data_IF_671751194458
#
_entry.id   IF_671751194458
#
_cell.length_a   1.000
_cell.length_b   1.000
_cell.length_c   1.000
_cell.angle_alpha   90.00
_cell.angle_beta   90.00
_cell.angle_gamma   90.00
#
_symmetry.space_group_name_H-M   'P 1'
#
loop_
_entity.id
_entity.type
_entity.pdbx_description
1 polymer ?
#
# COMPACT_ATOMS: atom_id res chain seq x y z
N UNK A 1 11.01 -3.08 25.92
CA UNK A 1 9.79 -2.75 26.57
C UNK A 1 8.96 -2.93 25.08
N UNK A 2 7.78 -4.31 25.33
CA UNK A 2 7.12 -4.17 24.04
C UNK A 2 5.73 -3.84 24.26
N UNK A 3 5.29 -2.87 23.46
CA UNK A 3 4.10 -2.19 23.14
C UNK A 3 2.90 -2.95 23.20
N UNK A 4 2.74 -4.34 23.47
CA UNK A 4 1.96 -4.99 23.59
C UNK A 4 0.82 -4.75 24.65
N UNK A 5 0.48 -3.90 25.54
CA UNK A 5 -0.40 -4.26 26.69
C UNK A 5 -1.35 -2.93 27.29
N UNK A 6 -1.78 -2.05 26.36
CA UNK A 6 -2.39 -1.14 26.70
C UNK A 6 -4.00 -0.96 25.87
N UNK A 7 -4.76 -2.29 25.63
CA UNK A 7 -6.62 -1.70 24.93
C UNK A 7 -7.16 -1.82 26.15
N UNK A 8 -6.65 -1.36 27.21
CA UNK A 8 -7.93 -0.84 28.43
C UNK A 8 -9.17 -0.06 28.17
N UNK A 9 -9.00 0.37 26.53
CA UNK A 9 -10.25 1.37 26.35
C UNK A 9 -11.35 1.24 25.09
N UNK A 10 -11.69 -0.14 25.21
CA UNK A 10 -12.33 -0.73 24.58
C UNK A 10 -13.93 -0.49 24.98
N UNK A 11 -14.57 0.95 23.74
CA UNK A 11 -15.92 1.09 23.64
C UNK A 11 -16.31 -0.61 23.58
N UNK A 12 -17.79 -0.17 24.29
CA UNK A 12 -18.57 -1.79 23.69
C UNK A 12 -18.99 -2.01 22.18
N UNK A 13 -18.34 -2.87 21.46
CA UNK A 13 -18.55 -3.22 19.97
C UNK A 13 -19.55 -3.67 19.85
N UNK A 14 -20.57 -3.02 18.39
CA UNK A 14 -22.07 -3.70 18.08
C UNK A 14 -21.88 -5.40 17.85
N UNK A 15 -23.25 -5.91 18.34
CA UNK A 15 -23.15 -7.46 17.96
C UNK A 15 -22.49 -8.00 17.16
N UNK A 16 -21.74 -9.13 16.59
CA UNK A 16 -21.07 -9.37 15.63
C UNK A 16 -19.85 -8.87 15.39
N UNK A 17 -19.56 -7.73 15.62
CA UNK A 17 -18.18 -6.96 15.82
C UNK A 17 -17.31 -7.75 16.49
N UNK A 18 -15.83 -8.03 16.67
CA UNK A 18 -14.61 -8.40 17.17
C UNK A 18 -13.91 -7.82 16.66
N UNK A 19 -12.69 -7.56 17.81
CA UNK A 19 -11.56 -6.97 18.04
C UNK A 19 -10.29 -7.91 16.90
N UNK A 20 -9.88 -7.64 15.72
CA UNK A 20 -8.93 -8.17 15.46
C UNK A 20 -7.47 -7.17 14.99
N UNK A 21 -6.29 -8.06 14.96
CA UNK A 21 -5.31 -7.09 13.99
C UNK A 21 -5.15 -7.16 12.67
N UNK A 22 -4.40 -6.47 12.18
CA UNK A 22 -4.75 -5.81 10.76
C UNK A 22 -3.82 -7.37 10.04
N UNK A 23 -2.94 -8.08 10.78
CA UNK A 23 -1.76 -8.78 10.15
C UNK A 23 -2.84 -10.71 10.22
N UNK A 24 -3.89 -10.57 10.87
CA UNK A 24 -4.91 -11.73 10.58
C UNK A 24 -6.10 -11.68 9.80
N UNK A 25 -6.08 -10.34 8.59
CA UNK A 25 -6.97 -10.26 8.09
C UNK A 25 -6.56 -9.80 6.95
N UNK A 26 -5.10 -9.46 6.72
CA UNK A 26 -4.54 -8.94 5.62
C UNK A 26 -3.06 -8.83 5.49
N UNK A 27 -2.83 -9.13 4.04
CA UNK A 27 -0.91 -9.37 4.15
C UNK A 27 -0.37 -7.80 4.09
N UNK A 28 0.29 -7.51 4.94
CA UNK A 28 0.81 -5.99 4.95
C UNK A 28 2.21 -6.14 4.05
N UNK A 29 2.48 -6.01 2.62
CA UNK A 29 3.67 -6.01 1.92
C UNK A 29 4.62 -4.17 2.16
N UNK A 30 5.24 -4.25 1.67
CA UNK A 30 6.15 -2.36 1.85
C UNK A 30 6.80 -2.69 0.41
N UNK A 31 6.45 -1.50 -0.02
CA UNK A 31 7.15 -1.00 -1.68
C UNK A 31 8.84 -0.62 -1.11
N UNK A 32 8.82 0.00 -2.52
CA UNK A 32 10.04 0.39 -3.18
C UNK A 32 10.73 1.52 -3.58
N UNK A 33 11.80 2.16 -3.85
CA UNK A 33 11.94 3.32 -4.58
C UNK A 33 13.35 2.71 -5.67
N UNK A 34 13.06 2.67 -6.66
CA UNK A 34 14.00 2.17 -7.78
C UNK A 34 15.15 3.39 -7.53
N UNK A 35 16.48 3.29 -8.05
CA UNK A 35 17.27 4.08 -7.83
C UNK A 35 17.34 5.33 -8.70
N UNK A 36 17.00 6.29 -8.10
CA UNK A 36 16.49 7.72 -8.95
C UNK A 36 17.08 7.83 -9.88
N UNK A 37 18.77 7.77 -9.54
CA UNK A 37 20.04 8.34 -10.60
C UNK A 37 19.94 7.64 -11.52
N UNK A 38 19.58 6.47 -11.78
CA UNK A 38 19.67 5.57 -12.63
C UNK A 38 18.38 5.55 -13.88
N UNK A 39 18.63 6.02 -14.76
CA UNK A 39 17.32 6.78 -15.92
C UNK A 39 16.97 5.53 -16.34
N UNK A 40 17.76 4.13 -16.19
CA UNK A 40 16.82 3.18 -17.29
C UNK A 40 16.09 2.21 -16.43
N UNK A 41 16.03 2.51 -15.23
CA UNK A 41 14.93 2.13 -14.03
C UNK A 41 13.33 3.11 -14.32
N UNK A 42 13.11 4.06 -15.01
CA UNK A 42 12.24 4.46 -14.80
C UNK A 42 11.46 4.87 -16.42
N UNK A 43 10.28 5.57 -16.36
CA UNK A 43 9.91 5.75 -17.51
C UNK A 43 9.15 4.57 -18.61
N UNK A 44 8.89 3.39 -17.62
CA UNK A 44 8.69 2.17 -18.00
C UNK A 44 6.81 1.89 -18.03
N UNK A 45 6.69 0.68 -18.03
CA UNK A 45 4.85 0.62 -18.01
C UNK A 45 4.35 0.17 -16.91
N UNK A 46 5.13 0.15 -15.67
CA UNK A 46 4.85 -0.80 -14.27
C UNK A 46 4.59 0.49 -13.91
N UNK A 47 3.36 0.48 -13.43
CA UNK A 47 2.73 2.17 -12.37
C UNK A 47 3.72 2.10 -11.12
N UNK A 48 3.99 3.09 -10.87
CA UNK A 48 4.30 2.86 -9.11
C UNK A 48 3.69 4.22 -8.99
N UNK A 49 3.38 4.03 -7.79
CA UNK A 49 2.68 5.36 -6.74
C UNK A 49 3.33 5.88 -5.58
N UNK A 50 2.95 6.73 -5.18
CA UNK A 50 3.41 7.82 -4.14
C UNK A 50 2.83 8.18 -3.60
N UNK A 51 2.76 8.66 -1.99
CA UNK A 51 1.66 9.25 -1.02
C UNK A 51 1.29 10.46 -1.94
N UNK A 52 2.26 11.33 -2.72
CA UNK A 52 1.55 12.08 -3.52
C UNK A 52 0.36 12.24 -4.81
N UNK A 53 0.62 10.89 -5.40
CA UNK A 53 -0.49 10.45 -6.55
C UNK A 53 -1.76 10.27 -5.09
N UNK A 54 -1.38 9.39 -4.57
CA UNK A 54 -2.26 9.14 -3.36
C UNK A 54 -3.55 10.00 -2.90
N UNK A 55 -2.42 11.49 -2.47
CA UNK A 55 -3.05 12.63 -1.98
C UNK A 55 -3.83 13.82 -3.09
N UNK A 56 -3.45 13.16 -4.70
CA UNK A 56 -4.10 13.63 -5.58
C UNK A 56 -5.68 13.41 -6.12
N UNK A 57 -5.74 12.10 -5.59
CA UNK A 57 -7.02 10.99 -5.89
C UNK A 57 -7.95 11.51 -5.56
N UNK A 58 -9.35 11.88 -7.04
CA UNK A 58 -9.97 12.62 -6.94
C UNK A 58 -11.45 11.45 -6.25
N UNK A 59 -11.31 9.90 -6.84
CA UNK A 59 -11.72 8.87 -6.67
C UNK A 59 -10.67 8.29 -5.52
N UNK A 60 -11.28 7.09 -4.69
CA UNK A 60 -10.36 6.76 -3.73
C UNK A 60 -9.91 5.07 -4.80
N UNK A 61 -9.58 5.21 -5.95
CA UNK A 61 -9.49 4.37 -6.48
C UNK A 61 -7.90 5.06 -7.54
N UNK A 62 -7.32 3.89 -7.71
CA UNK A 62 -6.14 4.09 -8.78
C UNK A 62 -5.80 3.00 -9.70
N UNK A 63 -6.33 4.15 -11.40
CA UNK A 63 -5.80 3.33 -12.01
C UNK A 63 -4.43 4.03 -12.78
N UNK A 64 -3.84 4.89 -12.44
CA UNK A 64 -2.64 5.16 -12.76
C UNK A 64 -1.48 6.01 -11.83
N UNK A 65 -0.14 6.57 -12.28
CA UNK A 65 0.46 7.66 -11.22
C UNK A 65 1.36 8.17 -12.10
N UNK A 66 1.75 9.42 -11.72
CA UNK A 66 2.66 10.10 -12.41
C UNK A 66 3.91 9.75 -12.86
N UNK A 67 4.73 8.89 -12.57
CA UNK A 67 5.77 7.83 -12.44
C UNK A 67 5.61 6.10 -13.03
N UNK A 68 6.11 5.52 -13.57
CA UNK A 68 6.33 4.52 -13.93
C UNK A 68 7.88 4.15 -13.62
N UNK A 69 7.79 2.90 -13.74
CA UNK A 69 9.41 1.89 -13.62
C UNK A 69 8.95 0.97 -15.10
N UNK A 70 10.21 0.92 -15.38
CA UNK A 70 10.65 -0.42 -16.22
C UNK A 70 10.87 -1.43 -15.98
N UNK A 71 10.69 -2.94 -16.38
CA UNK A 71 11.22 -3.97 -16.11
C UNK A 71 12.32 -4.32 -15.19
N UNK A 72 14.02 -3.32 -15.33
CA UNK A 72 14.91 -2.99 -14.84
C UNK A 72 15.07 -3.06 -13.56
N UNK A 73 13.87 -1.77 -13.67
CA UNK A 73 14.05 -0.66 -12.19
C UNK A 73 13.30 -1.81 -11.14
N UNK A 74 12.00 -2.46 -11.91
CA UNK A 74 11.06 -3.37 -10.66
C UNK A 74 11.96 -4.83 -10.75
N UNK A 75 12.91 -5.31 -11.06
CA UNK A 75 13.99 -6.44 -10.89
C UNK A 75 14.97 -6.31 -9.64
N UNK A 76 15.40 -4.71 -10.08
CA UNK A 76 16.72 -4.31 -9.36
C UNK A 76 15.97 -3.16 -7.96
N UNK A 77 14.75 -3.32 -7.59
CA UNK A 77 14.28 -3.06 -6.67
C UNK A 77 13.39 -4.04 -5.88
N UNK A 78 13.20 -3.57 -4.16
CA UNK A 78 12.49 -4.08 -3.56
C UNK A 78 10.96 -4.55 -3.72
N UNK A 79 10.32 -3.38 -5.08
CA UNK A 79 9.05 -3.36 -4.44
C UNK A 79 8.29 -4.44 -4.98
N UNK A 80 7.57 -4.81 -4.65
CA UNK A 80 6.20 -5.69 -4.85
C UNK A 80 5.02 -5.45 -6.33
N UNK A 81 4.67 -5.53 -7.08
CA UNK A 81 3.61 -6.09 -7.71
C UNK A 81 2.19 -6.16 -7.64
N UNK A 82 1.54 -5.35 -6.47
CA UNK A 82 0.39 -5.55 -6.26
C UNK A 82 -1.16 -6.03 -6.89
N UNK A 83 -1.71 -6.66 -6.79
CA UNK A 83 -3.14 -7.17 -7.52
C UNK A 83 -4.30 -5.98 -7.56
N UNK A 84 -4.88 -5.98 -8.20
CA UNK A 84 -6.05 -5.08 -8.35
C UNK A 84 -7.01 -5.73 -6.78
N UNK A 85 -7.85 -4.52 -6.63
CA UNK A 85 -8.42 -4.79 -5.08
C UNK A 85 -7.22 -4.97 -3.81
N UNK A 86 -6.65 -4.19 -4.34
CA UNK A 86 -5.30 -3.82 -3.11
C UNK A 86 -5.49 -2.67 -2.38
N UNK A 87 -5.39 -2.58 -1.23
CA UNK A 87 -5.62 -1.08 -0.20
C UNK A 87 -3.90 -0.63 -0.41
N UNK A 88 -3.74 0.69 -0.68
CA UNK A 88 -2.70 1.26 -0.70
C UNK A 88 -2.69 2.54 0.21
N UNK A 89 -1.80 2.59 0.87
CA UNK A 89 -1.91 3.43 1.84
C UNK A 89 -0.74 4.23 2.41
N UNK A 90 -0.60 5.72 2.66
CA UNK A 90 0.61 6.25 2.55
C UNK A 90 1.10 6.15 4.08
N UNK A 91 2.11 5.51 4.74
CA UNK A 91 2.57 5.29 6.36
C UNK A 91 3.11 6.37 6.54
N UNK A 92 3.77 7.30 5.93
CA UNK A 92 4.52 8.22 6.03
C UNK A 92 4.44 9.47 5.05
N UNK A 93 4.64 10.35 5.57
CA UNK A 93 4.97 11.85 5.11
C UNK A 93 4.10 11.96 3.10
N UNK A 94 2.56 12.66 3.72
CA UNK A 94 1.94 12.15 4.97
C UNK A 94 1.06 10.94 4.80
N UNK A 95 0.76 10.67 6.12
CA UNK A 95 0.22 9.96 6.76
C UNK A 95 -1.45 9.76 6.36
N UNK A 96 -1.90 8.26 5.73
CA UNK A 96 -3.30 7.98 6.28
C UNK A 96 -3.85 8.40 4.70
N UNK A 97 -3.35 8.62 3.32
CA UNK A 97 -3.56 8.92 2.16
C UNK A 97 -3.75 7.62 1.85
N UNK A 98 -5.25 7.07 0.89
CA UNK A 98 -5.47 5.56 1.10
C UNK A 98 -6.09 5.65 -0.65
N UNK A 99 -5.98 4.72 -1.73
CA UNK A 99 -6.30 4.22 -2.40
C UNK A 99 -6.89 2.74 -2.41
N UNK A 100 -7.68 2.13 -3.49
CA UNK A 100 -8.07 1.12 -3.96
C UNK A 100 -7.64 0.75 -5.29
N UNK A 101 -6.14 -0.11 -5.80
CA UNK A 101 -5.89 -0.60 -6.95
C UNK A 101 -7.23 -1.35 -7.70
N UNK A 102 -7.07 -0.55 -8.87
CA UNK A 102 -8.16 -0.87 -10.14
C UNK A 102 -7.00 -1.86 -10.58
N UNK A 103 -5.95 -1.28 -11.43
CA UNK A 103 -5.18 -2.19 -12.10
C UNK A 103 -3.74 -2.36 -10.83
N UNK A 104 -2.64 -3.41 -11.84
CA UNK A 104 -1.84 -4.09 -10.98
C UNK A 104 -0.62 -2.99 -10.82
N UNK A 105 -0.03 -2.98 -9.93
CA UNK A 105 0.72 -1.24 -9.61
C UNK A 105 1.89 -1.66 -8.34
N UNK A 106 2.63 -1.08 -8.39
CA UNK A 106 4.11 -0.70 -7.44
C UNK A 106 3.84 -0.06 -6.85
N UNK A 107 4.53 0.13 -5.21
CA UNK A 107 4.58 1.17 -4.77
C UNK A 107 5.67 1.69 -4.09
N UNK A 108 5.56 3.22 -3.45
CA UNK A 108 7.25 3.33 -3.07
C UNK A 108 7.39 3.18 -1.15
N UNK A 109 5.91 2.97 -0.54
CA UNK A 109 5.56 2.97 0.89
C UNK A 109 4.71 1.44 1.22
N UNK A 110 4.25 1.43 2.75
CA UNK A 110 4.30 0.33 2.96
C UNK A 110 1.99 0.00 2.35
N UNK A 111 1.90 -0.93 1.98
CA UNK A 111 0.91 -1.29 0.98
C UNK A 111 0.38 -2.45 1.74
N UNK A 112 -1.31 -2.48 2.10
CA UNK A 112 -2.55 -3.44 3.08
C UNK A 112 -2.73 -4.19 1.31
N UNK A 113 -2.46 -5.81 1.31
CA UNK A 113 -3.04 -6.66 0.36
C UNK A 113 -3.38 -7.57 1.26
N UNK A 114 -4.91 -7.40 0.31
CA UNK A 114 -5.92 -8.36 0.41
C UNK A 114 -6.68 -7.86 1.85
N UNK A 115 -7.70 -8.53 1.91
CA UNK A 115 -8.87 -9.09 3.33
C UNK A 115 -8.78 -10.50 3.05
N UNK A 116 -7.95 -11.51 3.57
CA UNK A 116 -7.85 -12.68 3.86
C UNK A 116 -9.51 -12.87 4.35
N UNK A 117 -10.94 -13.21 3.29
CA UNK A 117 -11.69 -13.31 3.99
C UNK A 117 -11.56 -14.37 5.24
N UNK A 118 -12.04 -13.50 6.62
CA UNK A 118 -11.60 -14.03 7.59
C UNK A 118 -13.46 -15.38 7.58
N UNK A 119 -13.67 -16.02 7.13
CA UNK A 119 -14.60 -17.18 7.49
C UNK A 119 -14.97 -17.06 9.06
#
# INVERSE_FOLDING_TARGET
MTVAENIETRRELPKGWRWVKLGEIAEVVSGSTPSSSFSDYWDGNIIWITPTDLGKLKSKEIWDSERHITQAGYKNSRTELVPPGTVVMSSRDPIGHLGLAKVALCTNQLTVRGFTQVV
#
